data_IF_784185102665
#
_entry.id   IF_784185102665
#
_cell.length_a   1.000
_cell.length_b   1.000
_cell.length_c   1.000
_cell.angle_alpha   90.00
_cell.angle_beta   90.00
_cell.angle_gamma   90.00
#
_symmetry.space_group_name_H-M   'P 1'
#
loop_
_entity.id
_entity.type
_entity.pdbx_description
1 polymer ?
#
# COMPACT_ATOMS: atom_id res chain seq x y z
N UNK A 1 14.21 2.72 15.46
CA UNK A 1 13.30 1.50 14.64
C UNK A 1 11.75 1.59 15.41
N UNK A 2 11.77 0.86 16.28
CA UNK A 2 10.56 0.68 17.03
C UNK A 2 9.37 1.96 17.20
N UNK A 3 9.61 3.11 16.17
CA UNK A 3 9.19 3.92 16.16
C UNK A 3 7.78 3.94 15.26
N UNK A 4 8.71 3.57 14.11
CA UNK A 4 7.87 3.14 12.66
C UNK A 4 7.01 1.51 12.37
N UNK A 5 6.95 0.61 13.86
CA UNK A 5 6.08 -0.11 14.47
C UNK A 5 4.67 0.25 14.68
N UNK A 6 4.88 1.32 14.95
CA UNK A 6 3.59 2.06 16.12
C UNK A 6 2.36 2.34 15.13
N UNK A 7 1.25 1.88 14.91
CA UNK A 7 0.28 1.98 13.95
C UNK A 7 -0.64 3.44 13.96
N UNK A 8 -0.26 3.95 14.32
CA UNK A 8 -0.44 5.52 14.03
C UNK A 8 0.23 6.43 13.23
N UNK A 9 1.56 5.63 12.87
CA UNK A 9 2.30 5.94 11.40
C UNK A 9 1.79 5.68 10.40
N UNK A 10 0.53 4.67 10.17
CA UNK A 10 0.38 4.18 8.93
C UNK A 10 -1.12 4.99 8.71
N UNK A 11 -1.64 6.02 9.87
CA UNK A 11 -2.47 7.14 8.79
C UNK A 11 -1.94 7.71 8.03
N UNK A 12 -0.61 8.42 8.36
CA UNK A 12 0.39 9.64 7.75
C UNK A 12 0.64 8.38 6.25
N UNK A 13 1.11 7.52 6.30
CA UNK A 13 1.77 6.73 5.38
C UNK A 13 1.17 5.90 3.94
N UNK A 14 -0.11 5.68 4.89
CA UNK A 14 -1.26 5.28 3.98
C UNK A 14 -2.35 5.64 4.05
N UNK A 15 -3.20 6.22 4.94
CA UNK A 15 -4.76 6.10 5.08
C UNK A 15 -5.26 8.04 4.45
N UNK A 16 -3.87 8.71 4.49
CA UNK A 16 -4.40 10.10 4.27
C UNK A 16 -4.13 10.16 2.48
N UNK A 17 -2.81 9.20 2.15
CA UNK A 17 -2.43 8.87 0.36
C UNK A 17 -3.35 8.29 -0.43
N UNK A 18 -4.29 7.28 0.43
CA UNK A 18 -5.45 6.59 -0.61
C UNK A 18 -6.61 7.27 -0.42
N UNK A 19 -6.56 8.41 0.82
CA UNK A 19 -8.08 9.43 0.61
C UNK A 19 -8.05 9.98 -0.51
N UNK A 20 -6.65 10.63 -0.41
CA UNK A 20 -6.79 12.06 -1.61
C UNK A 20 -6.34 11.42 -2.60
N UNK A 21 -6.04 10.10 -2.80
CA UNK A 21 -6.18 9.14 -4.24
C UNK A 21 -7.77 8.71 -4.40
N UNK A 22 -8.49 8.64 -3.62
CA UNK A 22 -9.84 8.41 -4.03
C UNK A 22 -10.62 9.49 -4.59
N UNK A 23 -10.39 10.85 -4.08
CA UNK A 23 -11.05 12.15 -3.97
C UNK A 23 -10.39 12.97 -5.57
N UNK A 24 -8.81 12.41 -5.79
CA UNK A 24 -8.58 12.52 -7.56
C UNK A 24 -9.16 11.76 -8.39
N UNK A 25 -9.27 10.54 -7.95
CA UNK A 25 -10.08 9.31 -8.70
C UNK A 25 -11.70 10.02 -9.12
N UNK A 26 -12.50 10.19 -7.87
CA UNK A 26 -13.49 10.63 -8.12
C UNK A 26 -13.53 11.70 -8.81
N UNK A 27 -12.96 12.87 -8.69
CA UNK A 27 -13.13 14.46 -9.25
C UNK A 27 -12.86 13.74 -10.88
N UNK A 28 -11.76 13.46 -11.06
CA UNK A 28 -11.58 12.61 -12.63
C UNK A 28 -12.67 11.81 -13.37
N UNK A 29 -13.09 10.97 -12.60
CA UNK A 29 -14.20 10.19 -12.87
C UNK A 29 -15.49 11.05 -12.92
N UNK A 30 -15.76 12.35 -12.10
CA UNK A 30 -17.08 13.00 -12.70
C UNK A 30 -16.68 13.92 -14.01
N UNK A 31 -15.74 14.64 -13.81
CA UNK A 31 -15.25 14.93 -15.84
C UNK A 31 -15.62 14.22 -16.56
N UNK A 32 -14.99 12.80 -16.80
CA UNK A 32 -14.65 12.02 -17.85
C UNK A 32 -15.96 11.06 -18.05
N UNK A 33 -16.97 10.95 -17.18
CA UNK A 33 -18.04 10.12 -16.91
C UNK A 33 -19.18 10.11 -18.22
N UNK A 34 -19.28 11.37 -18.35
CA UNK A 34 -20.55 11.76 -19.50
C UNK A 34 -19.90 10.97 -21.13
N UNK A 35 -18.21 10.83 -20.65
CA UNK A 35 -17.78 10.46 -22.51
C UNK A 35 -17.45 8.89 -22.81
N UNK A 36 -17.35 8.61 -21.10
CA UNK A 36 -17.06 6.98 -20.42
C UNK A 36 -18.23 6.07 -21.32
N UNK A 37 -18.05 5.06 -22.34
CA UNK A 37 -19.05 3.94 -22.53
C UNK A 37 -19.39 2.93 -20.87
N UNK A 38 -20.07 2.55 -21.08
CA UNK A 38 -20.94 1.66 -19.75
C UNK A 38 -19.73 0.76 -19.32
N UNK A 39 -19.38 -0.11 -20.25
CA UNK A 39 -17.88 -0.78 -19.87
C UNK A 39 -16.93 -0.20 -19.10
N UNK A 40 -16.81 0.66 -19.77
CA UNK A 40 -15.22 1.38 -19.34
C UNK A 40 -15.30 1.84 -17.79
N UNK A 41 -16.78 2.50 -17.42
CA UNK A 41 -17.35 3.57 -16.50
C UNK A 41 -17.38 2.20 -15.09
N UNK A 42 -18.03 1.09 -15.45
CA UNK A 42 -17.92 -0.14 -14.35
C UNK A 42 -16.43 -0.79 -14.01
N UNK A 43 -15.62 -0.70 -15.20
CA UNK A 43 -14.18 -1.05 -14.71
C UNK A 43 -13.56 0.59 -13.73
N UNK A 44 -13.94 1.76 -13.85
CA UNK A 44 -13.30 2.87 -12.70
C UNK A 44 -14.15 2.65 -11.72
N UNK A 45 -15.67 2.02 -11.67
CA UNK A 45 -15.84 1.94 -10.17
C UNK A 45 -15.67 0.70 -9.11
N UNK A 46 -15.09 -0.07 -10.29
CA UNK A 46 -14.51 -1.36 -10.01
C UNK A 46 -12.99 -1.50 -9.11
N UNK A 47 -12.45 -0.30 -9.61
CA UNK A 47 -11.16 0.27 -9.02
C UNK A 47 -11.50 0.98 -7.86
N UNK A 48 -11.90 1.85 -7.86
CA UNK A 48 -12.78 3.19 -6.66
C UNK A 48 -13.51 1.97 -5.69
N UNK A 49 -13.72 1.43 -6.02
CA UNK A 49 -14.62 0.37 -5.31
C UNK A 49 -13.50 -0.44 -3.97
N UNK A 50 -12.78 -1.21 -5.01
CA UNK A 50 -11.54 -2.30 -4.45
C UNK A 50 -10.58 -0.85 -3.79
N UNK A 51 -10.66 0.20 -4.16
CA UNK A 51 -9.52 1.21 -3.50
C UNK A 51 -10.23 1.48 -1.98
N UNK A 52 -11.32 2.09 -2.00
CA UNK A 52 -11.89 1.89 -0.76
C UNK A 52 -12.71 0.76 0.26
N UNK A 53 -11.92 -0.43 -0.32
CA UNK A 53 -12.35 -1.26 0.70
C UNK A 53 -10.76 -2.00 1.21
N UNK A 54 -9.82 -1.82 0.45
CA UNK A 54 -8.49 -1.87 1.22
C UNK A 54 -8.40 -0.74 1.70
N UNK A 55 -9.14 0.78 1.59
CA UNK A 55 -8.23 1.45 2.74
C UNK A 55 -9.05 1.81 3.54
N UNK A 56 -10.43 1.13 3.79
CA UNK A 56 -11.20 0.10 4.99
C UNK A 56 -10.64 -0.21 6.09
N UNK A 57 -10.27 -1.30 5.24
CA UNK A 57 -10.20 -2.97 5.55
C UNK A 57 -8.60 -2.24 6.53
N UNK A 58 -7.63 -1.47 5.91
CA UNK A 58 -6.69 -0.63 6.43
C UNK A 58 -6.65 -0.07 7.75
N UNK A 59 -7.79 1.03 7.58
CA UNK A 59 -8.52 1.92 8.78
C UNK A 59 -8.53 0.69 9.75
N UNK A 60 -9.31 0.03 9.90
CA UNK A 60 -9.94 -0.64 10.62
C UNK A 60 -8.66 -1.86 11.61
N UNK A 61 -7.71 -1.92 11.04
CA UNK A 61 -6.55 -2.98 11.10
C UNK A 61 -5.84 -1.86 11.80
N UNK A 62 -5.49 -0.17 12.02
CA UNK A 62 -4.94 0.37 12.46
C UNK A 62 -5.53 0.85 13.66
N UNK A 63 -6.87 1.28 13.66
CA UNK A 63 -7.96 1.09 14.68
C UNK A 63 -8.14 0.30 16.31
N UNK A 64 -7.92 -0.93 15.41
CA UNK A 64 -7.84 -2.35 16.45
C UNK A 64 -6.30 -2.41 16.60
N UNK A 65 -5.14 -1.64 16.44
CA UNK A 65 -4.09 -1.99 16.77
C UNK A 65 -3.67 -1.11 17.52
N UNK A 66 -4.32 0.46 17.36
CA UNK A 66 -4.07 1.89 18.46
C UNK A 66 -5.19 1.18 19.66
N UNK A 67 -6.10 0.35 19.35
CA UNK A 67 -6.93 0.43 20.71
C UNK A 67 -6.10 -0.65 21.78
N UNK A 68 -5.66 -1.43 21.04
CA UNK A 68 -5.10 -2.43 21.87
C UNK A 68 -3.87 -2.42 21.96
N UNK A 69 -3.22 -1.28 21.09
CA UNK A 69 -1.66 -0.64 21.58
C UNK A 69 -0.62 -1.75 20.80
N UNK A 70 -1.39 -2.67 20.44
CA UNK A 70 -0.07 -3.97 19.96
C UNK A 70 0.52 -3.07 18.46
N UNK A 71 2.08 -3.46 18.34
CA UNK A 71 2.85 -3.10 16.96
C UNK A 71 2.37 -3.67 16.13
N UNK A 72 2.82 -3.26 14.82
CA UNK A 72 2.83 -3.84 13.20
C UNK A 72 3.05 -4.90 13.56
N UNK A 73 2.07 -6.24 12.62
CA UNK A 73 2.76 -7.49 12.42
C UNK A 73 3.35 -7.20 11.15
N UNK A 74 4.25 -8.50 11.26
CA UNK A 74 4.90 -9.38 9.80
C UNK A 74 4.13 -9.97 9.13
N UNK A 75 2.82 -10.42 9.14
CA UNK A 75 1.93 -10.66 8.58
C UNK A 75 1.38 -9.15 7.79
N UNK A 76 0.78 -8.20 8.17
CA UNK A 76 0.18 -7.06 7.71
C UNK A 76 1.21 -7.12 6.23
N UNK A 77 2.45 -6.73 7.11
CA UNK A 77 3.44 -6.16 5.58
C UNK A 77 3.35 -6.85 5.00
N UNK A 78 3.41 -8.05 4.85
CA UNK A 78 3.38 -8.99 3.74
C UNK A 78 2.23 -8.75 2.92
N UNK A 79 1.19 -8.97 3.58
CA UNK A 79 -0.39 -8.89 2.64
C UNK A 79 -0.15 -7.46 2.37
N UNK A 80 -0.16 -6.35 2.74
CA UNK A 80 0.14 -5.17 1.92
C UNK A 80 1.10 -4.72 0.90
N UNK A 81 2.32 -5.51 1.09
CA UNK A 81 2.69 -5.42 0.06
C UNK A 81 2.03 -6.48 -1.05
N UNK A 82 1.97 -7.65 -1.20
CA UNK A 82 1.50 -8.64 -1.70
C UNK A 82 0.08 -7.70 -2.90
N UNK A 83 -0.80 -7.34 -1.55
CA UNK A 83 -2.56 -6.61 -2.25
C UNK A 83 -2.16 -5.71 -2.79
N UNK A 84 -1.35 -4.51 -2.05
CA UNK A 84 -0.98 -2.92 -3.14
C UNK A 84 -0.44 -3.36 -4.18
N UNK A 85 0.91 -4.34 -4.34
CA UNK A 85 1.46 -4.65 -5.56
C UNK A 85 0.09 -5.55 -6.65
N UNK A 86 -0.30 -6.03 -6.65
CA UNK A 86 -1.30 -7.12 -7.70
C UNK A 86 -2.50 -5.49 -7.75
N UNK A 87 -3.06 -4.90 -6.96
CA UNK A 87 -3.46 -3.57 -6.90
C UNK A 87 -3.06 -3.04 -8.87
N UNK A 88 -1.97 -2.36 -8.23
CA UNK A 88 -0.77 -1.59 -9.40
C UNK A 88 -0.64 -2.11 -10.56
N UNK A 89 -0.39 -3.45 -10.54
CA UNK A 89 -0.50 -3.96 -11.39
C UNK A 89 -1.47 -4.23 -12.49
N UNK A 90 -2.88 -4.34 -11.36
CA UNK A 90 -4.08 -4.49 -12.32
C UNK A 90 -4.58 -3.31 -12.73
N UNK A 91 -4.06 -2.04 -12.24
CA UNK A 91 -4.17 -1.01 -12.61
C UNK A 91 -3.50 -1.20 -14.06
N UNK A 92 -2.29 -1.01 -13.94
CA UNK A 92 -1.16 -0.62 -15.33
C UNK A 92 -1.92 -1.53 -16.15
N UNK A 93 -2.66 -2.75 -16.26
CA UNK A 93 -3.16 -3.69 -17.26
C UNK A 93 -4.59 -2.72 -17.77
N UNK A 94 -5.18 -2.40 -16.84
CA UNK A 94 -6.77 -1.68 -17.55
C UNK A 94 -6.08 0.27 -17.76
N UNK A 95 -5.14 0.71 -17.51
CA UNK A 95 -4.77 1.72 -17.80
C UNK A 95 -5.40 2.35 -18.98
N UNK A 96 -5.19 1.83 -20.09
CA UNK A 96 -5.63 2.46 -21.28
C UNK A 96 -6.84 1.87 -21.80
N UNK A 97 -7.37 1.49 -21.21
CA UNK A 97 -8.51 1.29 -21.14
C UNK A 97 -9.91 2.15 -20.25
N UNK A 98 -8.79 2.66 -18.87
CA UNK A 98 -9.91 3.64 -17.68
C UNK A 98 -9.71 4.77 -18.65
N UNK A 99 -8.40 5.23 -19.67
CA UNK A 99 -8.51 6.32 -20.41
C UNK A 99 -8.62 6.36 -21.40
N UNK A 100 -9.22 5.95 -22.28
CA UNK A 100 -9.04 5.75 -23.60
C UNK A 100 -8.98 6.86 -24.22
N UNK A 101 -8.27 6.77 -25.58
CA UNK A 101 -7.90 7.76 -26.73
C UNK A 101 -8.97 8.57 -27.01
N UNK A 102 -10.19 8.65 -26.84
CA UNK A 102 -11.23 9.08 -27.31
C UNK A 102 -11.39 10.44 -26.13
N UNK A 103 -10.97 10.18 -25.13
CA UNK A 103 -10.92 11.16 -24.37
C UNK A 103 -10.07 12.13 -24.64
N UNK A 104 -10.25 13.82 -24.67
CA UNK A 104 -9.04 14.47 -25.09
C UNK A 104 -8.30 15.22 -23.85
N UNK A 105 -7.56 15.00 -24.14
CA UNK A 105 -5.98 15.16 -23.02
C UNK A 105 -6.05 16.39 -22.41
N UNK A 106 -6.96 17.45 -22.81
CA UNK A 106 -6.99 18.68 -22.11
C UNK A 106 -8.26 18.37 -21.05
N UNK A 107 -8.76 17.40 -21.27
CA UNK A 107 -10.22 16.99 -19.68
C UNK A 107 -9.34 16.25 -19.06
N UNK A 108 -8.29 16.00 -19.08
CA UNK A 108 -7.59 14.72 -18.35
C UNK A 108 -6.10 15.66 -17.66
N UNK A 109 -5.88 14.92 -16.34
CA UNK A 109 -4.79 15.46 -15.36
C UNK A 109 -3.91 14.72 -16.25
N UNK A 110 -2.56 15.02 -17.08
CA UNK A 110 -1.78 14.26 -17.45
C UNK A 110 -1.17 13.14 -17.01
N UNK A 111 -1.01 13.24 -15.78
CA UNK A 111 -0.37 12.76 -14.64
C UNK A 111 -1.47 11.33 -13.86
N UNK A 112 -2.69 11.13 -14.28
CA UNK A 112 -3.53 10.53 -13.52
C UNK A 112 -3.07 8.94 -13.72
N UNK A 113 -2.60 8.53 -14.57
CA UNK A 113 -2.24 6.93 -14.88
C UNK A 113 -1.18 6.87 -13.54
N UNK A 114 0.00 8.11 -12.93
CA UNK A 114 0.86 7.87 -12.22
C UNK A 114 0.24 7.93 -10.75
N UNK A 115 -0.94 8.67 -10.53
CA UNK A 115 -1.40 8.59 -9.06
C UNK A 115 -1.28 7.58 -8.53
N UNK A 116 -1.88 6.38 -8.57
CA UNK A 116 -2.00 5.11 -8.30
C UNK A 116 -0.67 4.84 -7.47
N UNK A 117 -0.25 4.59 -8.24
CA UNK A 117 1.81 4.75 -8.30
C UNK A 117 2.11 5.46 -6.89
N UNK A 118 2.00 6.62 -7.42
CA UNK A 118 2.55 7.70 -6.12
C UNK A 118 2.00 7.82 -4.62
N UNK A 119 0.95 7.28 -4.59
CA UNK A 119 0.32 7.89 -3.68
C UNK A 119 0.19 6.69 -2.74
N UNK A 120 0.16 4.89 -3.39
CA UNK A 120 0.27 3.55 -2.85
C UNK A 120 2.10 3.39 -2.33
N UNK A 121 2.71 4.15 -2.87
CA UNK A 121 3.82 4.10 -2.77
C UNK A 121 4.52 4.24 -1.23
N UNK A 122 4.57 5.39 -0.52
CA UNK A 122 4.58 5.30 0.61
C UNK A 122 4.48 4.05 1.35
N UNK A 123 3.31 3.58 1.19
CA UNK A 123 2.61 2.14 2.01
C UNK A 123 3.85 0.93 1.42
N UNK A 124 3.75 0.59 -0.05
CA UNK A 124 4.69 -0.16 -0.06
C UNK A 124 6.24 -0.40 0.60
N UNK A 125 6.63 0.85 0.36
CA UNK A 125 8.02 1.08 1.10
C UNK A 125 8.11 0.91 2.54
N UNK A 126 7.11 1.15 3.25
CA UNK A 126 6.82 1.10 4.50
C UNK A 126 7.07 -0.32 5.13
N UNK A 127 5.82 -1.36 3.97
CA UNK A 127 5.38 -2.40 4.22
C UNK A 127 6.87 -3.26 3.79
N UNK A 128 7.34 -2.80 2.98
CA UNK A 128 8.82 -3.85 2.75
C UNK A 128 10.18 -3.60 3.68
N UNK A 129 10.35 -2.20 4.21
CA UNK A 129 10.81 -1.79 5.47
C UNK A 129 10.56 -2.66 6.54
N UNK A 130 9.32 -2.85 6.88
CA UNK A 130 9.22 -3.37 8.28
C UNK A 130 9.26 -4.92 8.21
N UNK A 131 9.30 -5.71 6.63
CA UNK A 131 9.72 -6.87 6.18
C UNK A 131 11.57 -6.96 6.43
N UNK A 132 12.30 -6.16 6.15
CA UNK A 132 13.43 -6.13 5.88
C UNK A 132 14.30 -5.85 7.89
N UNK A 133 13.27 -5.33 8.18
CA UNK A 133 13.63 -4.95 10.32
C UNK A 133 12.95 -6.40 10.91
N UNK A 134 12.00 -6.95 10.55
CA UNK A 134 11.62 -8.48 10.84
C UNK A 134 12.65 -9.13 10.49
N UNK A 135 12.98 -9.80 9.42
CA UNK A 135 14.12 -10.12 8.39
C UNK A 135 15.67 -10.62 9.49
N UNK A 136 16.02 -8.73 9.88
CA UNK A 136 17.27 -8.83 10.51
C UNK A 136 17.29 -8.68 11.74
N UNK A 137 16.42 -9.07 12.33
CA UNK A 137 16.57 -9.17 13.74
C UNK A 137 16.91 -10.88 14.25
N UNK A 138 16.00 -11.67 13.20
CA UNK A 138 15.73 -12.89 13.31
C UNK A 138 17.57 -13.58 13.12
N UNK A 139 18.16 -12.48 12.28
CA UNK A 139 19.51 -13.06 11.90
C UNK A 139 20.69 -13.09 12.59
N UNK A 140 20.39 -11.66 13.84
CA UNK A 140 21.19 -11.36 15.02
C UNK A 140 20.78 -12.20 16.42
N UNK A 141 19.64 -12.79 16.15
CA UNK A 141 19.29 -13.93 17.37
C UNK A 141 20.05 -15.28 17.10
N UNK A 142 20.50 -15.59 15.83
CA UNK A 142 20.83 -16.62 15.49
C UNK A 142 22.31 -16.64 15.45
N UNK A 143 23.12 -15.05 14.92
CA UNK A 143 24.21 -15.41 14.82
C UNK A 143 25.23 -15.04 16.62
N UNK A 144 24.16 -14.67 17.70
CA UNK A 144 24.46 -14.75 19.32
C UNK A 144 24.74 -16.33 19.91
N UNK A 145 23.99 -16.92 19.42
CA UNK A 145 24.30 -18.37 20.07
C UNK A 145 25.11 -19.29 19.57
N UNK A 146 25.39 -18.87 18.31
CA UNK A 146 27.02 -19.42 17.60
C UNK A 146 28.36 -18.64 18.16
N UNK A 147 27.84 -17.58 18.44
CA UNK A 147 29.34 -17.01 19.28
C UNK A 147 28.89 -17.34 20.39
N UNK A 148 27.80 -17.60 21.44
CA UNK A 148 28.06 -18.18 22.56
C UNK A 148 28.45 -19.42 22.62
N UNK A 149 28.38 -20.95 21.64
CA UNK A 149 28.87 -21.93 21.66
C UNK A 149 29.88 -21.88 20.91
N UNK A 150 30.78 -20.77 20.73
CA UNK A 150 32.03 -20.53 20.39
C UNK A 150 32.94 -20.25 21.57
N UNK A 151 32.57 -19.21 22.04
CA UNK A 151 33.07 -18.76 23.15
C UNK A 151 32.99 -19.70 24.39
N UNK A 152 32.30 -20.52 24.70
CA UNK A 152 32.42 -22.00 25.07
C UNK A 152 33.31 -23.09 25.12
N UNK A 153 32.99 -22.99 23.66
CA UNK A 153 34.61 -23.79 23.35
C UNK A 153 35.74 -23.85 23.42
N UNK A 154 36.02 -22.02 23.77
CA UNK A 154 37.43 -22.03 23.64
C UNK A 154 38.02 -21.53 25.39
N UNK A 155 37.17 -21.91 25.92
CA UNK A 155 37.22 -21.61 27.62
C UNK A 155 37.45 -23.24 28.65
N UNK A 156 37.78 -24.08 27.81
CA UNK A 156 38.67 -25.76 28.28
C UNK A 156 39.03 -26.32 26.73
#
# INVERSE_FOLDING_TARGET
>A
MKTLLNPRWLIVISIIPSIILLLLFYGQFSIIKSLLKTETAEIWLNFSLILTLLTSAQLAYILLGIYKKYNISIFYAFFSLLVYTIFLYAYAQYADILIPFSIPQWMINVDVILYPGSFLMPTLIHALFILVVFSSQKSRLSSAWLSFYMEFRYRY
#
